data_IF_971887722363
#
_entry.id   IF_971887722363
#
_cell.length_a   1.000
_cell.length_b   1.000
_cell.length_c   1.000
_cell.angle_alpha   90.00
_cell.angle_beta   90.00
_cell.angle_gamma   90.00
#
_symmetry.space_group_name_H-M   'P 1'
#
loop_
_entity.id
_entity.type
_entity.pdbx_description
1 polymer ?
#
# COMPACT_ATOMS: atom_id res chain seq x y z
N UNK A 1 6.17 10.95 -22.85
CA UNK A 1 4.89 9.96 -23.08
C UNK A 1 3.77 10.32 -22.32
N UNK A 2 2.77 9.86 -22.79
CA UNK A 2 1.27 9.99 -22.63
C UNK A 2 0.99 9.96 -21.29
N UNK A 3 1.39 8.69 -21.07
CA UNK A 3 1.01 8.18 -19.38
C UNK A 3 1.70 9.58 -18.50
N UNK A 4 2.37 10.20 -18.53
CA UNK A 4 2.71 11.22 -17.49
C UNK A 4 2.33 12.35 -17.93
N UNK A 5 1.34 12.72 -18.72
CA UNK A 5 0.10 13.56 -19.05
C UNK A 5 -1.36 13.10 -18.17
N UNK A 6 -1.26 11.56 -18.30
CA UNK A 6 -2.07 11.45 -17.93
C UNK A 6 -2.46 11.02 -16.52
N UNK A 7 -1.52 11.41 -15.74
CA UNK A 7 -1.08 11.31 -14.59
C UNK A 7 -0.01 12.29 -14.23
N UNK A 8 0.12 13.61 -13.95
CA UNK A 8 0.90 14.54 -13.64
C UNK A 8 1.06 14.25 -12.43
N UNK A 9 2.71 14.22 -11.94
CA UNK A 9 3.63 14.07 -10.84
C UNK A 9 3.14 15.21 -9.82
N UNK A 10 2.16 14.53 -9.11
CA UNK A 10 1.51 15.51 -7.82
C UNK A 10 2.87 15.98 -6.88
N UNK A 11 3.63 16.98 -6.52
CA UNK A 11 4.56 17.20 -5.62
C UNK A 11 4.40 16.91 -4.60
N UNK A 12 3.54 15.99 -4.37
CA UNK A 12 3.51 14.87 -2.76
C UNK A 12 4.82 13.91 -2.73
N UNK A 13 4.32 12.82 -2.10
CA UNK A 13 5.32 11.33 -1.74
C UNK A 13 4.71 10.43 -2.29
N UNK A 14 5.39 10.36 -3.35
CA UNK A 14 4.90 8.65 -4.41
C UNK A 14 5.11 7.77 -3.61
N UNK A 15 4.92 6.15 -2.74
CA UNK A 15 5.33 5.58 -3.33
C UNK A 15 4.75 4.37 -4.00
N UNK A 16 5.83 3.37 -4.65
CA UNK A 16 5.15 2.51 -5.54
C UNK A 16 5.45 1.15 -4.45
N UNK A 17 4.71 0.94 -4.77
CA UNK A 17 4.48 -0.75 -3.83
C UNK A 17 4.15 -1.88 -5.09
N UNK A 18 6.02 -3.03 -5.55
CA UNK A 18 5.59 -3.73 -5.93
C UNK A 18 5.82 -4.98 -5.13
N UNK A 19 4.87 -6.07 -5.42
CA UNK A 19 4.74 -7.01 -4.64
C UNK A 19 4.81 -8.22 -5.94
N UNK A 20 6.10 -9.37 -5.30
CA UNK A 20 6.09 -10.91 -5.96
C UNK A 20 6.33 -11.49 -5.31
N UNK A 21 4.91 -12.48 -4.94
CA UNK A 21 4.23 -13.77 -4.01
C UNK A 21 5.07 -14.92 -4.47
N UNK A 22 5.45 -15.36 -5.62
CA UNK A 22 6.78 -16.30 -6.29
C UNK A 22 8.06 -16.16 -5.22
N UNK A 23 8.60 -14.76 -4.89
CA UNK A 23 9.95 -14.48 -5.03
C UNK A 23 9.37 -14.54 -3.22
N UNK A 24 8.14 -14.64 -2.67
CA UNK A 24 8.23 -13.80 -1.41
C UNK A 24 8.78 -11.76 -1.06
N UNK A 25 8.70 -11.73 -2.02
CA UNK A 25 9.27 -10.39 -2.06
C UNK A 25 8.18 -9.08 -2.09
N UNK A 26 8.71 -8.36 -1.41
CA UNK A 26 7.86 -6.86 -1.49
C UNK A 26 9.37 -5.77 -1.72
N UNK A 27 8.97 -4.62 -3.14
CA UNK A 27 9.72 -3.65 -2.88
C UNK A 27 9.15 -2.70 -3.28
N UNK A 28 9.43 -1.48 -1.87
CA UNK A 28 8.75 0.16 -1.97
C UNK A 28 9.71 1.17 -2.59
N UNK A 29 9.47 1.84 -3.58
CA UNK A 29 10.05 2.57 -4.77
C UNK A 29 9.42 3.91 -4.17
N UNK A 30 10.35 4.76 -2.86
CA UNK A 30 9.56 5.67 -2.33
C UNK A 30 10.78 7.39 -2.74
N UNK A 31 10.19 7.97 -2.48
CA UNK A 31 10.79 9.36 -3.02
C UNK A 31 9.95 10.34 -1.84
N UNK A 32 11.40 10.90 -1.05
CA UNK A 32 11.22 12.07 -0.01
C UNK A 32 12.19 12.83 -0.08
N UNK A 33 12.10 14.53 -0.23
CA UNK A 33 12.67 15.36 -0.53
C UNK A 33 13.44 15.34 -1.35
N UNK A 34 13.35 14.88 -2.11
CA UNK A 34 14.65 14.79 -3.50
C UNK A 34 15.29 13.90 -3.39
N UNK A 35 15.47 13.12 -2.08
CA UNK A 35 15.63 11.61 -2.19
C UNK A 35 15.08 10.29 -2.64
N UNK A 36 15.29 9.23 -3.11
CA UNK A 36 14.74 8.22 -3.70
C UNK A 36 15.79 7.37 -3.23
N UNK A 37 15.00 6.59 -2.43
CA UNK A 37 14.91 5.09 -1.91
C UNK A 37 14.13 3.93 -2.17
N UNK A 38 14.85 2.73 -2.52
CA UNK A 38 14.75 1.47 -2.55
C UNK A 38 14.53 0.40 -1.31
N UNK A 39 12.85 -0.10 -0.77
CA UNK A 39 13.29 -0.82 0.46
C UNK A 39 12.93 -2.46 -0.40
N UNK A 40 13.40 -3.10 0.34
CA UNK A 40 13.44 -4.49 0.02
C UNK A 40 13.01 -5.24 1.23
N UNK A 41 11.96 -6.21 1.08
CA UNK A 41 11.35 -6.81 2.06
C UNK A 41 10.67 -7.68 2.40
N UNK A 42 10.47 -8.96 2.89
CA UNK A 42 10.40 -10.52 3.07
C UNK A 42 8.79 -9.76 2.85
N UNK A 43 7.74 -10.67 2.28
CA UNK A 43 5.78 -9.74 2.25
C UNK A 43 5.73 -10.86 3.45
N UNK A 44 5.00 -9.71 4.41
CA UNK A 44 4.51 -10.21 5.67
C UNK A 44 2.84 -10.07 5.61
N UNK A 45 2.59 -11.02 6.01
CA UNK A 45 0.90 -11.33 5.74
C UNK A 45 0.67 -11.48 7.71
N UNK A 46 -0.26 -10.18 7.58
CA UNK A 46 -1.30 -9.37 8.81
C UNK A 46 -1.72 -10.75 9.53
N UNK A 47 -1.29 -10.89 10.68
CA UNK A 47 -2.55 -11.70 11.84
C UNK A 47 -3.87 -10.90 11.82
N UNK A 48 -4.70 -11.65 10.97
CA UNK A 48 -6.09 -11.58 10.25
C UNK A 48 -7.18 -12.20 11.71
N UNK A 49 -8.15 -11.19 12.49
CA UNK A 49 -9.43 -11.67 12.83
C UNK A 49 -10.48 -11.72 12.16
N UNK A 50 -11.29 -12.56 11.57
CA UNK A 50 -12.40 -12.44 10.17
C UNK A 50 -13.69 -12.51 11.37
N UNK A 51 -14.45 -11.85 10.67
CA UNK A 51 -15.95 -11.95 11.31
C UNK A 51 -17.18 -12.27 10.06
N UNK A 52 -17.39 -13.32 9.95
CA UNK A 52 -17.94 -13.80 9.46
C UNK A 52 -19.67 -13.32 9.07
N UNK A 53 -20.54 -12.63 10.20
CA UNK A 53 -21.50 -12.02 10.08
C UNK A 53 -21.48 -10.64 10.24
N UNK A 54 -20.17 -10.11 9.46
CA UNK A 54 -20.14 -8.46 9.33
C UNK A 54 -20.20 -8.24 8.53
N UNK A 55 -21.24 -7.97 7.18
CA UNK A 55 -20.96 -8.15 5.85
C UNK A 55 -21.24 -6.44 5.28
N UNK A 56 -20.62 -6.01 4.26
CA UNK A 56 -21.14 -4.89 3.64
C UNK A 56 -21.18 -5.13 2.14
N UNK A 57 -21.49 -4.18 1.48
CA UNK A 57 -21.58 -4.36 -0.42
C UNK A 57 -20.95 -3.28 -0.95
N UNK A 58 -19.60 -3.75 -1.18
CA UNK A 58 -18.75 -3.25 -1.82
C UNK A 58 -18.64 -3.60 -3.59
N UNK A 59 -19.12 -2.24 -4.78
CA UNK A 59 -19.35 -2.52 -6.25
C UNK A 59 -19.83 -3.71 -6.57
N UNK A 60 -20.88 -3.96 -5.67
CA UNK A 60 -22.34 -4.73 -6.00
C UNK A 60 -21.54 -6.40 -5.33
N UNK A 61 -20.25 -6.43 -4.65
CA UNK A 61 -20.07 -7.55 -4.41
C UNK A 61 -20.04 -7.41 -2.53
N UNK A 62 -20.71 -8.63 -2.37
CA UNK A 62 -20.36 -9.01 -0.51
C UNK A 62 -18.78 -9.06 -0.29
N UNK A 63 -18.87 -8.18 0.72
CA UNK A 63 -17.75 -8.38 1.97
C UNK A 63 -17.68 -8.31 3.09
N UNK A 64 -16.74 -9.50 3.40
CA UNK A 64 -16.95 -9.96 4.82
C UNK A 64 -15.53 -9.06 5.82
N UNK A 65 -15.96 -8.79 6.64
CA UNK A 65 -14.67 -8.00 7.69
C UNK A 65 -14.00 -8.60 7.94
N UNK A 66 -12.85 -7.94 8.13
CA UNK A 66 -11.59 -8.23 8.90
C UNK A 66 -11.01 -7.19 9.69
N UNK A 67 -9.67 -7.82 10.94
CA UNK A 67 -9.19 -6.61 11.31
C UNK A 67 -7.42 -7.29 11.76
N UNK A 68 -6.64 -5.96 11.88
CA UNK A 68 -5.56 -6.68 12.58
C UNK A 68 -4.77 -5.28 12.90
N UNK A 69 -4.02 -5.54 13.41
CA UNK A 69 -2.68 -4.41 14.09
C UNK A 69 -1.89 -4.77 12.98
N UNK A 70 -1.51 -3.73 12.34
CA UNK A 70 -0.05 -4.59 11.47
C UNK A 70 0.68 -2.60 11.04
N UNK A 71 2.15 -3.23 11.24
CA UNK A 71 2.68 -1.52 10.71
C UNK A 71 2.48 -0.56 11.53
N UNK A 72 2.00 -0.70 13.27
CA UNK A 72 1.50 -0.01 13.77
C UNK A 72 1.02 0.92 14.02
N UNK A 73 -0.55 0.12 13.09
CA UNK A 73 -1.61 0.81 13.05
C UNK A 73 -2.90 -0.43 13.11
N UNK A 74 -3.95 0.16 13.48
CA UNK A 74 -5.06 -0.58 13.77
C UNK A 74 -5.94 -0.34 12.28
N UNK A 75 -6.08 -1.72 11.42
CA UNK A 75 -7.15 -1.99 10.31
C UNK A 75 -8.43 -2.53 10.28
N UNK A 76 -9.13 -2.02 9.94
CA UNK A 76 -10.56 -2.70 9.57
C UNK A 76 -10.79 -2.75 7.91
N UNK A 77 -11.21 -4.13 8.05
CA UNK A 77 -10.89 -4.48 6.11
C UNK A 77 -11.95 -4.69 5.87
N UNK A 78 -12.85 -4.96 4.39
CA UNK A 78 -13.65 -5.49 4.09
C UNK A 78 -13.28 -6.36 2.73
N UNK A 79 -13.14 -7.73 2.55
CA UNK A 79 -13.06 -8.50 1.65
C UNK A 79 -13.57 -9.00 1.04
N UNK A 80 -13.87 -9.62 -0.17
CA UNK A 80 -14.63 -10.38 -1.20
C UNK A 80 -14.08 -11.41 -1.18
N UNK A 81 -14.98 -12.58 -1.37
CA UNK A 81 -14.03 -14.24 -1.72
C UNK A 81 -14.48 -14.33 -3.09
N UNK A 82 -15.65 -13.54 -3.91
CA UNK A 82 -15.98 -12.87 -5.37
C UNK A 82 -14.77 -13.40 -6.59
N UNK A 83 -13.90 -12.68 -5.57
CA UNK A 83 -12.47 -12.89 -6.29
C UNK A 83 -11.52 -13.11 -5.79
N UNK A 84 -10.83 -14.54 -5.63
CA UNK A 84 -10.35 -15.33 -4.96
C UNK A 84 -8.84 -14.93 -5.34
N UNK A 85 -8.48 -13.75 -5.08
CA UNK A 85 -6.92 -13.01 -5.25
C UNK A 85 -6.66 -12.49 -4.04
N UNK A 86 -5.70 -13.17 -3.08
CA UNK A 86 -5.59 -13.00 -1.90
C UNK A 86 -4.72 -11.75 -1.52
N UNK A 87 -4.91 -10.28 -2.10
CA UNK A 87 -4.50 -9.70 -2.89
C UNK A 87 -5.41 -8.00 -2.02
N UNK A 88 -4.76 -6.95 -1.63
CA UNK A 88 -5.23 -5.51 -1.33
C UNK A 88 -4.73 -4.61 -1.23
N UNK A 89 -5.31 -2.91 -0.89
CA UNK A 89 -4.18 -1.93 -0.92
C UNK A 89 -3.03 -1.99 -0.09
N UNK A 90 -1.69 -1.03 -0.62
CA UNK A 90 -0.82 -0.88 0.60
C UNK A 90 0.10 -2.19 0.57
N UNK A 91 0.45 -2.73 1.59
CA UNK A 91 1.13 -3.80 2.28
C UNK A 91 0.04 -5.30 2.74
N UNK A 92 -1.28 -4.46 2.46
CA UNK A 92 -2.86 -5.55 3.01
C UNK A 92 -2.84 -6.85 2.56
N UNK A 93 -2.70 -8.14 2.66
CA UNK A 93 -2.54 -9.20 2.20
C UNK A 93 -2.85 -10.43 2.79
N UNK A 94 -3.56 -11.77 2.52
CA UNK A 94 -3.59 -12.54 3.43
C UNK A 94 -4.90 -13.11 3.69
N UNK A 95 -5.85 -12.58 2.83
CA UNK A 95 -7.57 -12.90 3.03
C UNK A 95 -7.42 -13.96 1.98
N UNK A 96 -8.29 -14.37 2.29
CA UNK A 96 -9.05 -15.37 0.99
C UNK A 96 -9.69 -15.20 -0.09
N UNK A 97 -9.53 -13.51 -0.01
CA UNK A 97 -9.88 -12.98 -1.40
C UNK A 97 -9.71 -11.10 -1.27
N UNK A 98 -10.03 -10.45 -1.99
CA UNK A 98 -9.54 -9.38 -2.41
C UNK A 98 -9.90 -8.27 -1.45
N UNK A 99 -8.84 -7.83 -1.29
CA UNK A 99 -10.01 -6.19 -0.16
C UNK A 99 -10.07 -5.48 -0.88
N UNK A 100 -11.17 -4.74 -0.81
CA UNK A 100 -12.01 -3.82 -1.68
C UNK A 100 -12.46 -2.35 -0.73
N UNK A 101 -12.00 -2.70 0.74
CA UNK A 101 -11.94 -0.97 1.03
C UNK A 101 -11.30 -1.61 2.61
N UNK A 102 -10.13 -0.35 2.93
CA UNK A 102 -9.41 -0.62 3.76
C UNK A 102 -9.77 0.48 4.35
N UNK A 103 -9.80 0.89 6.07
CA UNK A 103 -9.94 1.61 6.88
C UNK A 103 -8.71 1.60 7.93
N UNK A 104 -8.15 2.49 8.43
CA UNK A 104 -7.49 2.83 9.51
C UNK A 104 -7.71 3.92 10.22
N UNK A 105 -8.69 3.70 11.24
CA UNK A 105 -9.37 4.97 12.00
C UNK A 105 -8.75 6.24 12.25
N UNK A 106 -8.77 7.67 11.42
CA UNK A 106 -8.45 8.66 11.81
C UNK A 106 -7.41 9.35 11.03
N UNK A 107 -6.73 7.98 10.32
CA UNK A 107 -5.59 8.05 9.30
C UNK A 107 -5.96 7.89 8.14
N UNK A 108 -6.22 6.61 7.69
CA UNK A 108 -6.83 7.05 6.43
C UNK A 108 -7.94 6.08 5.72
N UNK A 109 -8.66 5.78 4.55
CA UNK A 109 -9.74 5.06 4.22
C UNK A 109 -9.34 4.96 2.39
N UNK A 110 -9.39 3.79 2.00
CA UNK A 110 -8.65 3.87 1.12
C UNK A 110 -9.94 2.32 0.56
N UNK A 111 -10.83 2.35 -0.66
CA UNK A 111 -11.88 2.34 -0.86
C UNK A 111 -11.90 1.99 -2.38
N UNK A 112 -12.01 0.44 -3.16
CA UNK A 112 -12.06 0.07 -4.52
C UNK A 112 -13.68 0.59 -5.40
N UNK A 113 -13.19 1.65 -6.08
CA UNK A 113 -14.19 2.53 -7.06
C UNK A 113 -14.28 1.84 -8.46
N UNK A 114 -13.44 0.53 -8.76
CA UNK A 114 -13.75 0.00 -10.13
C UNK A 114 -12.84 -1.27 -9.62
N UNK A 115 -13.45 -2.38 -10.78
CA UNK A 115 -12.68 -3.69 -11.17
C UNK A 115 -12.63 -3.53 -12.53
N UNK A 116 -11.56 -3.90 -12.99
CA UNK A 116 -11.09 -4.41 -14.31
C UNK A 116 -10.31 -5.69 -14.56
N UNK A 117 -11.15 -6.63 -15.16
CA UNK A 117 -10.61 -7.95 -15.22
C UNK A 117 -10.41 -8.45 -16.62
N UNK A 118 -10.57 -7.42 -18.07
CA UNK A 118 -10.08 -8.17 -18.82
C UNK A 118 -9.46 -7.41 -19.79
N UNK A 119 -8.76 -7.36 -20.93
CA UNK A 119 -7.80 -6.65 -21.31
C UNK A 119 -7.05 -5.81 -20.40
N UNK A 120 -6.71 -6.72 -19.33
CA UNK A 120 -5.24 -5.66 -19.28
C UNK A 120 -3.98 -5.65 -19.54
N UNK A 121 -3.49 -4.65 -19.47
CA UNK A 121 -2.27 -4.38 -19.80
C UNK A 121 -1.16 -4.95 -19.15
N UNK A 122 -0.18 -5.31 -19.26
CA UNK A 122 0.89 -5.75 -18.28
C UNK A 122 1.33 -4.58 -17.75
N UNK A 123 1.43 -5.19 -16.08
CA UNK A 123 1.77 -4.34 -15.08
C UNK A 123 3.15 -4.39 -14.87
N UNK A 124 4.34 -3.29 -15.46
CA UNK A 124 5.36 -3.12 -15.50
C UNK A 124 5.91 -1.85 -14.32
N UNK A 125 6.44 -1.78 -13.63
CA UNK A 125 7.62 -0.84 -13.35
C UNK A 125 8.36 0.25 -14.40
N UNK A 126 7.43 1.13 -14.08
CA UNK A 126 8.34 2.15 -15.59
C UNK A 126 8.96 3.31 -14.43
N UNK A 127 10.49 3.31 -14.86
CA UNK A 127 11.35 4.43 -14.53
C UNK A 127 12.08 5.29 -15.38
N UNK A 128 10.80 6.20 -15.74
CA UNK A 128 10.75 6.67 -17.23
C UNK A 128 11.86 7.86 -17.21
N UNK A 129 12.48 8.34 -15.52
CA UNK A 129 13.44 9.37 -15.48
C UNK A 129 14.42 8.89 -15.01
N UNK A 130 14.82 7.05 -15.37
CA UNK A 130 15.83 6.54 -15.14
C UNK A 130 16.38 6.63 -13.78
N UNK A 131 15.78 7.20 -12.72
CA UNK A 131 16.03 7.29 -11.28
C UNK A 131 16.97 6.55 -10.68
N UNK A 132 17.94 6.86 -10.25
CA UNK A 132 18.80 5.90 -9.09
C UNK A 132 18.13 5.67 -7.63
N UNK A 133 18.17 4.85 -7.37
CA UNK A 133 17.19 4.37 -5.92
C UNK A 133 18.66 3.62 -5.12
N UNK A 134 18.13 4.66 -3.91
CA UNK A 134 19.52 4.15 -2.86
C UNK A 134 18.54 2.77 -2.45
N UNK A 135 19.32 1.87 -1.76
CA UNK A 135 18.76 0.59 -0.87
C UNK A 135 19.09 1.40 0.14
N UNK A 136 18.09 0.62 1.34
CA UNK A 136 18.01 1.77 2.70
C UNK A 136 16.98 0.19 3.49
N UNK A 137 16.95 -0.33 4.58
CA UNK A 137 16.54 -1.13 5.20
C UNK A 137 15.53 -0.29 5.51
N UNK A 138 13.99 -1.24 6.11
CA UNK A 138 12.97 -0.50 6.25
C UNK A 138 12.69 0.38 7.47
N UNK A 139 13.25 0.03 8.71
CA UNK A 139 13.37 0.64 10.01
C UNK A 139 14.47 1.81 9.73
N UNK A 140 15.46 1.59 8.87
CA UNK A 140 16.20 3.06 8.87
C UNK A 140 15.40 4.13 7.87
N UNK A 141 14.97 3.69 7.17
CA UNK A 141 14.28 4.44 5.91
C UNK A 141 12.67 5.54 7.09
N UNK A 142 12.18 4.63 8.08
CA UNK A 142 10.92 5.08 8.83
C UNK A 142 11.74 6.30 9.61
N UNK A 143 13.03 5.72 10.42
CA UNK A 143 13.77 6.98 11.17
C UNK A 143 14.12 8.22 10.56
N UNK A 144 14.48 7.73 8.87
CA UNK A 144 14.36 9.10 8.72
C UNK A 144 13.16 9.63 8.32
N UNK A 145 11.93 9.11 7.64
CA UNK A 145 11.32 9.76 7.53
C UNK A 145 10.26 10.58 8.61
N UNK A 146 10.01 10.12 10.14
CA UNK A 146 10.02 10.53 11.07
C UNK A 146 10.95 11.57 11.66
N UNK A 147 12.12 11.92 11.40
CA UNK A 147 13.10 12.46 11.84
C UNK A 147 12.11 14.24 12.10
N UNK A 148 12.47 14.95 13.50
CA UNK A 148 11.89 15.73 13.29
C UNK A 148 12.78 17.17 12.45
N UNK A 149 11.79 17.92 11.95
CA UNK A 149 12.29 18.91 10.61
C UNK A 149 13.30 18.42 9.61
N UNK A 150 12.90 17.44 8.97
CA UNK A 150 12.32 16.66 7.89
C UNK A 150 11.29 17.54 7.05
N UNK A 151 10.77 17.73 7.46
CA UNK A 151 9.68 18.70 6.58
C UNK A 151 9.55 19.99 6.81
N UNK A 152 9.40 20.72 5.63
CA UNK A 152 9.38 22.08 5.56
C UNK A 152 8.21 22.60 6.41
N UNK A 153 8.35 23.39 7.60
CA UNK A 153 7.62 23.72 8.46
C UNK A 153 7.23 23.34 9.91
N UNK A 154 8.54 21.68 9.77
CA UNK A 154 8.88 21.52 11.45
C UNK A 154 7.84 20.31 12.02
N UNK A 155 7.45 19.82 11.10
CA UNK A 155 6.42 18.95 11.20
C UNK A 155 6.97 17.59 11.42
N UNK A 156 6.53 16.26 11.83
CA UNK A 156 6.53 14.61 11.46
C UNK A 156 6.25 14.68 10.03
N UNK A 157 6.23 13.55 9.67
CA UNK A 157 5.19 13.22 8.22
C UNK A 157 4.67 11.86 9.34
N UNK A 158 2.92 11.96 8.76
CA UNK A 158 1.97 11.08 8.96
C UNK A 158 2.38 10.14 8.30
N UNK A 159 3.42 9.13 8.25
CA UNK A 159 3.60 7.95 7.64
C UNK A 159 1.96 6.53 7.35
N UNK A 160 2.54 5.89 6.71
CA UNK A 160 0.79 4.79 6.37
C UNK A 160 1.50 3.69 7.84
N UNK A 161 2.97 3.77 7.97
CA UNK A 161 3.73 3.02 9.31
C UNK A 161 3.78 3.78 10.15
N UNK A 162 3.94 3.50 11.14
CA UNK A 162 4.90 3.64 12.04
C UNK A 162 5.68 2.55 13.12
N UNK A 163 6.82 2.82 13.63
CA UNK A 163 7.85 1.52 14.04
C UNK A 163 6.92 0.94 15.25
N UNK A 164 7.05 -0.38 15.00
CA UNK A 164 6.66 -1.22 15.51
C UNK A 164 7.26 -1.30 17.48
#
# INVERSE_FOLDING_TARGET
>A
PEYAKKYPLSTGRHDIIYRNFEEGVLKTYSRVFGSKYLIVEDITIPDWTMYEDSTITVLGMECKKATTNFRGRYWEVWYTEEIPISQGPWKLCGLPGMILKANSPKFMLIEAISIKNKNLEPVTFYNYLNYKYAPIDRIEYLKKVHKPGVYPGGGSCDTIEIDD
#
